data_IF_070659313889
#
_entry.id   IF_070659313889
#
_cell.length_a   1.000
_cell.length_b   1.000
_cell.length_c   1.000
_cell.angle_alpha   90.00
_cell.angle_beta   90.00
_cell.angle_gamma   90.00
#
_symmetry.space_group_name_H-M   'P 1'
#
loop_
_entity.id
_entity.type
_entity.pdbx_description
1 polymer ?
#
# COMPACT_ATOMS: atom_id res chain seq x y z
N UNK A 1 1.41 25.62 -11.33
CA UNK A 1 0.20 24.59 -12.15
C UNK A 1 2.10 24.05 -13.20
N UNK A 2 2.43 22.56 -12.43
CA UNK A 2 3.70 22.12 -13.11
C UNK A 2 3.65 20.80 -13.94
N UNK A 3 1.96 21.02 -14.54
CA UNK A 3 1.76 19.64 -15.70
C UNK A 3 0.56 19.43 -15.90
N UNK A 4 -0.26 19.13 -16.62
CA UNK A 4 -0.92 18.90 -17.23
C UNK A 4 -1.96 17.47 -17.09
N UNK A 5 -2.92 16.97 -16.87
CA UNK A 5 -3.46 15.90 -17.72
C UNK A 5 -4.91 15.75 -17.92
N UNK A 6 -4.89 14.90 -19.04
CA UNK A 6 -5.92 14.89 -20.38
C UNK A 6 -6.49 13.94 -20.11
N UNK A 7 -8.21 13.61 -20.43
CA UNK A 7 -8.75 11.79 -20.89
C UNK A 7 -9.41 12.00 -21.85
N UNK A 8 -9.42 11.53 -22.88
CA UNK A 8 -10.17 11.94 -24.31
C UNK A 8 -11.47 11.39 -23.29
N UNK A 9 -12.88 11.97 -23.73
CA UNK A 9 -14.34 11.92 -23.77
C UNK A 9 -14.63 11.50 -25.22
N UNK A 10 -14.71 9.53 -25.19
CA UNK A 10 -15.25 9.45 -26.12
C UNK A 10 -14.28 8.02 -26.50
N UNK A 11 -14.47 7.54 -27.56
CA UNK A 11 -13.41 6.49 -28.62
C UNK A 11 -12.44 7.02 -29.00
N UNK A 12 -10.71 7.03 -28.25
CA UNK A 12 -9.67 7.60 -28.40
C UNK A 12 -8.60 6.84 -27.63
N UNK A 13 -7.30 6.75 -28.66
CA UNK A 13 -6.33 6.24 -27.32
C UNK A 13 -4.95 7.15 -27.81
N UNK A 14 -4.40 7.75 -26.66
CA UNK A 14 -4.49 6.78 -25.55
C UNK A 14 -5.48 7.51 -24.49
N UNK A 15 -6.14 6.95 -23.39
CA UNK A 15 -7.24 7.37 -22.89
C UNK A 15 -6.71 8.43 -21.57
N UNK A 16 -5.89 8.21 -21.44
CA UNK A 16 -5.29 9.54 -20.75
C UNK A 16 -3.68 9.91 -21.32
N UNK A 17 -3.81 11.06 -21.41
CA UNK A 17 -2.25 11.89 -21.77
C UNK A 17 -1.84 12.97 -20.48
N UNK A 18 -0.99 12.53 -19.94
CA UNK A 18 -0.05 13.37 -18.86
C UNK A 18 1.10 14.04 -20.09
N UNK A 19 1.16 15.54 -18.93
CA UNK A 19 2.30 16.00 -19.74
C UNK A 19 3.50 15.10 -20.16
N UNK A 20 4.39 15.87 -20.55
CA UNK A 20 5.84 15.25 -20.63
C UNK A 20 6.68 15.03 -19.37
N UNK A 21 7.50 14.83 -18.99
CA UNK A 21 8.28 14.60 -17.59
C UNK A 21 9.21 15.90 -18.03
N UNK A 22 9.84 16.80 -16.91
CA UNK A 22 10.20 18.64 -17.01
C UNK A 22 11.07 18.05 -15.23
N UNK A 23 12.21 18.93 -15.51
CA UNK A 23 13.00 19.10 -14.61
C UNK A 23 12.23 19.72 -13.12
N UNK A 24 10.80 19.97 -13.32
CA UNK A 24 9.96 20.37 -12.32
C UNK A 24 8.62 19.37 -12.18
N UNK A 25 8.64 18.52 -12.93
CA UNK A 25 7.32 17.29 -13.28
C UNK A 25 7.94 16.34 -13.16
N UNK A 26 8.25 15.72 -12.46
CA UNK A 26 8.67 14.18 -12.50
C UNK A 26 7.55 13.06 -11.94
N UNK A 27 6.52 12.62 -12.91
CA UNK A 27 5.31 11.54 -12.51
C UNK A 27 5.68 10.56 -11.46
N UNK A 28 6.95 9.66 -11.05
CA UNK A 28 7.81 9.31 -10.24
C UNK A 28 7.61 9.73 -8.61
N UNK A 29 7.60 11.71 -8.41
CA UNK A 29 7.82 12.24 -7.66
C UNK A 29 6.49 13.05 -7.13
N UNK A 30 5.79 13.29 -8.38
CA UNK A 30 4.74 14.31 -8.17
C UNK A 30 3.26 12.95 -7.85
N UNK A 31 2.14 13.56 -7.11
CA UNK A 31 1.23 12.92 -6.83
C UNK A 31 -0.40 14.43 -7.21
N UNK A 32 -1.42 13.65 -7.97
CA UNK A 32 -2.69 14.25 -8.56
C UNK A 32 -3.20 14.89 -6.81
N UNK A 33 -3.79 16.10 -6.96
CA UNK A 33 -4.23 16.67 -6.05
C UNK A 33 -3.60 17.20 -4.75
N UNK A 34 -2.51 16.11 -4.39
CA UNK A 34 -1.88 16.50 -2.87
C UNK A 34 -1.97 17.92 -2.57
N UNK A 35 -1.87 18.88 -3.32
CA UNK A 35 -2.11 20.09 -2.76
C UNK A 35 -3.18 20.79 -2.20
N UNK A 36 -4.08 20.29 -2.75
CA UNK A 36 -5.54 20.72 -2.40
C UNK A 36 -6.26 19.17 -1.29
N UNK A 37 -5.97 18.19 -1.57
CA UNK A 37 -5.93 16.90 -0.07
C UNK A 37 -5.80 17.47 0.90
N UNK A 38 -4.43 18.54 0.79
CA UNK A 38 -3.54 19.04 2.32
C UNK A 38 -4.51 19.17 3.07
N UNK A 39 -5.44 20.11 3.04
CA UNK A 39 -6.11 20.36 4.57
C UNK A 39 -7.01 19.21 4.94
N UNK A 40 -7.02 18.65 3.99
CA UNK A 40 -8.35 16.98 4.85
C UNK A 40 -7.79 15.87 5.28
N UNK A 41 -6.27 15.87 4.77
CA UNK A 41 -5.38 14.95 4.94
C UNK A 41 -4.62 15.23 6.56
N UNK A 42 -4.46 16.45 6.97
CA UNK A 42 -4.13 16.88 8.01
C UNK A 42 -5.34 16.73 9.25
N UNK A 43 -6.36 16.76 9.09
CA UNK A 43 -7.56 16.86 9.70
C UNK A 43 -7.88 15.32 9.71
N UNK A 44 -8.02 14.92 8.96
CA UNK A 44 -8.01 13.36 9.33
C UNK A 44 -7.10 12.59 9.40
N UNK A 45 -5.79 13.22 9.57
CA UNK A 45 -4.24 12.23 9.63
C UNK A 45 -4.10 11.03 8.91
N UNK A 46 -4.93 10.96 7.76
CA UNK A 46 -5.08 9.90 6.91
C UNK A 46 -4.82 10.42 5.02
N UNK A 47 -4.49 9.78 4.37
CA UNK A 47 -4.44 9.79 2.95
C UNK A 47 -4.97 8.42 1.99
N UNK A 48 -6.27 9.04 1.35
CA UNK A 48 -6.70 7.92 -0.14
C UNK A 48 -5.51 8.17 -1.20
N UNK A 49 -4.91 6.86 -1.72
CA UNK A 49 -4.89 6.68 -3.17
C UNK A 49 -5.16 6.02 -3.38
N UNK A 50 -4.97 6.68 -5.13
CA UNK A 50 -6.30 5.77 -5.98
C UNK A 50 -5.14 6.06 -7.50
N UNK A 51 -5.98 4.94 -8.26
CA UNK A 51 -4.80 5.59 -9.78
C UNK A 51 -4.99 6.01 -10.44
N UNK A 52 -6.49 6.38 -10.58
CA UNK A 52 -6.90 8.14 -11.76
C UNK A 52 -7.07 9.02 -10.91
N UNK A 53 -6.57 10.29 -11.57
CA UNK A 53 -6.86 11.60 -10.75
C UNK A 53 -8.99 11.84 -11.26
N UNK A 54 -9.46 11.17 -12.11
CA UNK A 54 -10.68 11.43 -12.18
C UNK A 54 -11.67 10.87 -11.23
N UNK A 55 -11.04 9.81 -10.34
CA UNK A 55 -11.20 9.36 -8.69
C UNK A 55 -11.05 10.43 -7.88
N UNK A 56 -10.14 10.88 -8.12
CA UNK A 56 -9.55 12.29 -7.15
C UNK A 56 -10.83 12.96 -7.07
N UNK A 57 -10.94 13.87 -8.39
CA UNK A 57 -12.29 14.12 -8.66
C UNK A 57 -13.55 14.10 -8.34
N UNK A 58 -13.95 12.74 -8.48
CA UNK A 58 -15.12 12.34 -8.38
C UNK A 58 -14.90 12.10 -6.44
N UNK A 59 -14.64 11.26 -5.66
CA UNK A 59 -14.23 11.24 -4.16
C UNK A 59 -14.14 13.14 -3.44
N UNK A 60 -13.85 13.76 -4.32
CA UNK A 60 -14.00 15.26 -3.95
C UNK A 60 -14.87 15.94 -3.91
N UNK A 61 -15.84 15.22 -5.23
CA UNK A 61 -17.60 16.14 -5.63
C UNK A 61 -17.95 15.75 -4.49
N UNK A 62 -17.82 13.93 -3.60
CA UNK A 62 -18.56 13.75 -2.62
C UNK A 62 -18.01 13.98 -1.38
N UNK A 63 -17.31 14.92 -1.21
CA UNK A 63 -16.81 15.16 0.00
C UNK A 63 -15.29 14.56 0.42
N UNK A 64 -14.59 13.71 0.02
CA UNK A 64 -13.62 12.61 0.46
C UNK A 64 -12.37 14.02 -0.80
N UNK A 65 -12.07 14.58 0.42
CA UNK A 65 -11.18 15.48 0.10
C UNK A 65 -9.73 15.16 0.43
N UNK A 66 -9.81 13.86 0.96
CA UNK A 66 -8.25 13.51 0.99
C UNK A 66 -8.06 12.70 0.42
N UNK A 67 -8.28 12.49 -0.50
CA UNK A 67 -7.66 11.61 -1.64
C UNK A 67 -6.46 11.90 -2.71
N UNK A 68 -6.13 11.35 -3.19
CA UNK A 68 -4.69 11.74 -4.22
C UNK A 68 -4.41 10.28 -5.24
N UNK A 69 -3.91 10.92 -6.15
CA UNK A 69 -3.69 9.95 -7.03
C UNK A 69 -2.44 10.22 -7.92
N UNK A 70 -1.60 8.55 -8.10
CA UNK A 70 -0.53 8.43 -9.00
C UNK A 70 -0.50 9.06 -10.38
N UNK A 71 0.20 9.20 -11.04
CA UNK A 71 0.20 10.18 -12.61
C UNK A 71 0.33 9.23 -14.25
N UNK A 72 -0.52 8.34 -13.82
CA UNK A 72 -0.09 6.97 -14.73
C UNK A 72 0.68 6.42 -14.72
N UNK A 73 1.80 5.93 -13.56
CA UNK A 73 2.83 5.35 -12.92
C UNK A 73 2.69 4.51 -11.95
N UNK A 74 3.06 3.46 -11.67
CA UNK A 74 3.25 2.85 -10.38
C UNK A 74 3.83 3.61 -9.38
N UNK A 75 3.20 3.19 -8.17
CA UNK A 75 3.42 4.08 -6.89
C UNK A 75 5.43 3.64 -6.68
N UNK A 76 5.88 4.48 -6.32
CA UNK A 76 7.27 4.69 -5.53
C UNK A 76 7.33 4.87 -4.33
N UNK A 77 8.79 4.71 -4.26
CA UNK A 77 9.05 5.26 -2.75
C UNK A 77 9.07 6.45 -2.26
N UNK A 78 9.24 7.24 -3.72
CA UNK A 78 9.00 9.23 -3.09
C UNK A 78 7.75 9.36 -3.05
N UNK A 79 6.54 8.71 -3.64
CA UNK A 79 5.21 8.84 -3.28
C UNK A 79 4.89 8.53 -1.74
N UNK A 80 5.66 7.38 -1.19
CA UNK A 80 5.46 6.79 0.26
C UNK A 80 5.83 7.62 1.18
N UNK A 81 6.93 8.27 0.81
CA UNK A 81 7.34 8.60 1.96
C UNK A 81 7.42 10.35 1.73
N UNK A 82 6.47 10.99 0.62
CA UNK A 82 6.03 12.09 0.35
C UNK A 82 4.66 12.40 1.57
N UNK A 83 3.77 11.47 1.67
CA UNK A 83 2.81 10.81 1.94
C UNK A 83 2.90 11.06 3.65
N UNK A 84 3.57 9.95 3.74
CA UNK A 84 4.01 9.37 5.38
C UNK A 84 4.56 10.62 6.37
N UNK A 85 4.91 11.91 5.60
CA UNK A 85 4.88 13.04 6.20
C UNK A 85 3.59 13.96 6.50
N UNK A 86 3.30 13.75 5.57
CA UNK A 86 2.13 14.67 5.63
C UNK A 86 0.73 13.82 6.46
N UNK A 87 0.72 12.31 6.52
CA UNK A 87 -0.25 11.81 7.00
C UNK A 87 0.26 10.88 8.12
N UNK A 88 -0.87 9.96 9.38
CA UNK A 88 -0.21 8.76 9.79
C UNK A 88 -0.31 7.14 9.36
N UNK A 89 -1.53 7.75 8.85
CA UNK A 89 -2.30 6.46 7.91
C UNK A 89 -2.43 7.08 6.02
N UNK A 90 -2.23 5.68 5.75
CA UNK A 90 -2.26 6.10 3.53
C UNK A 90 -2.98 5.09 3.82
N UNK A 91 -4.20 4.48 3.06
CA UNK A 91 -5.04 3.61 2.10
C UNK A 91 -4.46 3.74 0.93
N UNK A 92 -4.15 2.67 0.55
CA UNK A 92 -4.12 2.67 -0.85
C UNK A 92 -5.62 1.77 -1.66
N UNK A 93 -6.03 2.76 -2.33
CA UNK A 93 -7.24 2.17 -2.64
C UNK A 93 -7.16 1.23 -4.67
N UNK A 94 -7.42 -0.29 -5.04
CA UNK A 94 -7.33 0.16 -5.58
C UNK A 94 -9.00 -0.75 -6.37
N UNK A 95 -8.67 -1.02 -7.84
CA UNK A 95 -10.09 -1.99 -8.08
C UNK A 95 -9.66 -3.21 -7.79
N UNK A 96 -10.48 -4.11 -8.09
CA UNK A 96 -10.64 -5.45 -7.73
C UNK A 96 -10.16 -6.22 -8.41
N UNK A 97 -9.86 -6.09 -9.37
CA UNK A 97 -9.30 -7.16 -10.72
C UNK A 97 -7.85 -7.51 -10.49
N UNK A 98 -7.63 -8.19 -11.47
CA UNK A 98 -6.11 -8.63 -11.34
C UNK A 98 -4.52 -7.45 -11.50
N UNK A 99 -5.42 -6.37 -12.18
CA UNK A 99 -4.05 -5.53 -12.53
C UNK A 99 -4.39 -4.60 -10.97
N UNK A 100 -5.07 -4.04 -10.57
CA UNK A 100 -5.64 -3.41 -9.08
C UNK A 100 -4.32 -4.66 -8.22
N UNK A 101 -4.90 -5.94 -8.15
CA UNK A 101 -3.68 -6.63 -6.77
C UNK A 101 -2.39 -6.97 -7.28
N UNK A 102 -2.08 -6.52 -8.64
CA UNK A 102 -0.70 -6.58 -8.99
C UNK A 102 0.23 -4.90 -8.24
N UNK A 103 -1.12 -4.15 -8.85
CA UNK A 103 -0.85 -2.77 -8.81
C UNK A 103 -1.05 -2.88 -6.76
N UNK A 104 -1.59 -3.48 -6.17
CA UNK A 104 -1.56 -3.43 -4.57
C UNK A 104 -0.21 -3.96 -4.16
N UNK A 105 -0.12 -5.19 -4.44
CA UNK A 105 1.52 -5.87 -4.06
C UNK A 105 2.60 -4.71 -4.20
N UNK A 106 2.38 -4.11 -5.78
CA UNK A 106 3.61 -3.91 -5.75
C UNK A 106 3.96 -2.38 -4.41
N UNK A 107 3.07 -1.45 -4.29
CA UNK A 107 2.42 -0.24 -3.54
C UNK A 107 2.96 -1.06 -1.80
N UNK A 108 2.37 -2.39 -1.72
CA UNK A 108 3.24 -3.09 -0.43
C UNK A 108 5.00 -3.15 -0.64
N UNK A 109 5.23 -3.47 -1.60
CA UNK A 109 6.38 -3.88 -1.63
C UNK A 109 7.66 -2.61 -1.83
N UNK A 110 7.11 -1.50 -2.20
CA UNK A 110 7.97 -0.34 -2.32
C UNK A 110 7.50 0.12 -0.58
N UNK A 111 6.47 0.38 0.18
CA UNK A 111 5.80 0.82 1.23
C UNK A 111 6.81 -0.10 2.56
N UNK A 112 7.25 -1.36 2.32
CA UNK A 112 8.19 -2.09 3.43
C UNK A 112 9.06 -0.98 3.38
N UNK A 113 10.20 -0.59 2.54
CA UNK A 113 11.41 -0.16 2.55
C UNK A 113 10.68 1.29 2.75
N UNK A 114 9.77 1.91 3.55
CA UNK A 114 9.31 3.31 3.44
C UNK A 114 8.77 3.60 4.95
N UNK A 115 7.78 2.42 5.24
CA UNK A 115 7.20 2.69 6.51
C UNK A 115 7.53 2.42 7.89
N UNK A 116 8.06 3.42 8.75
CA UNK A 116 8.63 3.53 9.88
C UNK A 116 7.35 2.97 10.90
N UNK A 117 7.82 2.59 12.01
CA UNK A 117 7.42 2.12 12.79
C UNK A 117 6.51 3.28 13.62
N UNK A 118 4.98 3.10 14.03
CA UNK A 118 3.99 4.24 14.08
C UNK A 118 3.18 4.75 13.52
N UNK A 119 3.53 4.15 12.02
CA UNK A 119 2.92 4.51 10.66
C UNK A 119 2.21 3.68 10.22
N UNK A 120 0.66 3.99 9.67
CA UNK A 120 -0.15 2.92 8.90
C UNK A 120 -0.19 2.67 7.33
N UNK A 121 -0.14 1.50 6.75
CA UNK A 121 -0.10 1.75 5.57
C UNK A 121 -1.41 0.14 4.85
N UNK A 122 -2.55 0.50 4.69
CA UNK A 122 -3.68 -0.23 4.60
C UNK A 122 -3.98 -0.34 3.14
N UNK A 123 -4.53 -1.17 2.85
CA UNK A 123 -5.10 -1.89 0.85
C UNK A 123 -6.55 -1.96 1.35
N UNK A 124 -6.83 -0.91 0.19
CA UNK A 124 -8.58 -1.13 0.25
C UNK A 124 -9.20 -1.77 -1.51
N UNK A 125 -9.32 -3.30 -1.43
CA UNK A 125 -9.46 -3.66 -2.39
C UNK A 125 -11.30 -3.65 -2.75
N UNK A 126 -11.71 -2.82 -3.94
CA UNK A 126 -13.17 -2.49 -3.99
C UNK A 126 -13.31 -3.80 -4.71
N UNK A 127 -15.10 -3.98 -4.96
CA UNK A 127 -15.43 -5.68 -6.01
C UNK A 127 -14.87 -4.96 -7.25
N UNK A 128 -15.16 -6.07 -7.56
CA UNK A 128 -14.50 -6.09 -9.46
C UNK A 128 -15.41 -5.29 -10.36
N UNK A 129 -16.87 -4.59 -9.99
CA UNK A 129 -18.16 -3.61 -10.84
C UNK A 129 -17.44 -2.83 -10.52
N UNK A 130 -16.07 -1.93 -9.63
CA UNK A 130 -16.16 -1.00 -9.26
C UNK A 130 -15.00 -0.37 -9.02
N UNK A 131 -14.87 0.59 -9.66
CA UNK A 131 -13.78 2.09 -9.69
C UNK A 131 -14.15 2.81 -8.22
N UNK A 132 -13.75 3.78 -8.07
CA UNK A 132 -13.87 4.54 -6.85
C UNK A 132 -15.05 5.45 -7.18
N UNK A 133 -14.89 5.89 -8.37
CA UNK A 133 -16.22 6.84 -9.19
C UNK A 133 -17.33 6.40 -8.96
N UNK A 134 -17.48 4.87 -9.71
CA UNK A 134 -18.60 4.34 -9.60
C UNK A 134 -19.06 3.69 -7.97
N UNK A 135 -17.97 3.26 -7.30
CA UNK A 135 -18.57 3.11 -6.10
C UNK A 135 -19.10 4.27 -5.30
N UNK A 136 -18.43 5.22 -5.19
CA UNK A 136 -18.94 6.52 -4.26
C UNK A 136 -20.12 6.80 -5.20
N UNK A 137 -20.68 6.59 -6.13
CA UNK A 137 -21.95 7.08 -6.81
C UNK A 137 -22.78 6.35 -6.68
N UNK A 138 -22.26 5.20 -6.36
CA UNK A 138 -23.90 3.78 -6.09
C UNK A 138 -23.54 3.55 -4.75
N UNK A 139 -22.48 3.58 -3.88
CA UNK A 139 -23.08 3.22 -2.40
C UNK A 139 -23.27 4.45 -1.45
N UNK A 140 -22.46 5.63 -2.15
CA UNK A 140 -21.86 7.12 -1.04
C UNK A 140 -20.91 7.07 -0.47
N UNK A 141 -20.74 8.53 0.08
CA UNK A 141 -19.26 8.68 0.23
C UNK A 141 -19.25 8.25 1.61
N UNK A 142 -20.37 7.28 2.51
CA UNK A 142 -20.35 7.49 3.71
C UNK A 142 -19.43 5.90 4.06
N UNK A 143 -20.18 4.87 3.19
CA UNK A 143 -20.10 3.35 2.58
C UNK A 143 -18.47 3.53 1.97
N UNK A 144 -17.88 4.40 1.41
CA UNK A 144 -16.43 4.85 0.96
C UNK A 144 -15.18 4.88 2.18
N UNK A 145 -15.97 5.69 3.43
CA UNK A 145 -15.42 5.96 4.39
C UNK A 145 -15.26 5.13 5.27
N UNK A 146 -15.96 4.34 5.76
CA UNK A 146 -16.08 2.35 6.56
C UNK A 146 -15.53 1.49 5.93
N UNK A 147 -15.49 1.87 4.54
CA UNK A 147 -15.03 0.69 3.69
C UNK A 147 -13.27 0.97 3.52
N UNK A 148 -12.69 2.37 3.71
CA UNK A 148 -11.36 2.90 3.98
C UNK A 148 -10.90 2.55 5.37
N UNK A 149 -12.02 2.92 6.09
CA UNK A 149 -11.49 2.76 8.02
C UNK A 149 -10.98 1.33 8.17
N UNK A 150 -12.03 0.55 7.79
CA UNK A 150 -11.73 -0.93 7.66
C UNK A 150 -10.57 -2.05 6.74
N UNK A 151 -10.23 -1.15 5.63
CA UNK A 151 -9.11 -1.29 4.77
C UNK A 151 -8.24 -2.49 5.64
N UNK A 152 -7.84 -3.53 5.11
CA UNK A 152 -7.03 -4.41 5.25
C UNK A 152 -5.66 -4.11 5.84
N UNK A 153 -4.82 -4.15 7.10
CA UNK A 153 -3.46 -3.45 7.07
C UNK A 153 -2.31 -4.05 6.53
N UNK A 154 -1.51 -3.24 6.08
CA UNK A 154 -0.40 -3.98 5.23
C UNK A 154 0.08 -5.45 5.55
N UNK A 155 0.50 -5.72 6.92
CA UNK A 155 0.37 -6.81 7.53
C UNK A 155 -0.40 -8.26 7.31
N UNK A 156 -1.53 -7.38 7.41
CA UNK A 156 -2.60 -8.65 7.15
C UNK A 156 -2.36 -8.95 5.57
N UNK A 157 -2.58 -7.92 4.13
CA UNK A 157 -2.65 -8.14 3.35
C UNK A 157 -1.50 -8.62 2.55
N UNK A 158 -0.28 -8.81 3.81
CA UNK A 158 1.14 -8.89 3.32
C UNK A 158 0.63 -10.92 3.25
N UNK A 159 0.29 -10.95 4.01
CA UNK A 159 0.13 -12.31 4.51
C UNK A 159 -1.01 -13.38 4.02
N UNK A 160 -1.75 -12.83 3.60
CA UNK A 160 -2.64 -13.04 3.51
C UNK A 160 -2.83 -13.51 1.76
N UNK A 161 -1.68 -12.37 1.52
CA UNK A 161 -1.75 -12.58 -0.35
C UNK A 161 -0.26 -13.50 -0.45
N UNK A 162 0.23 -13.87 0.10
CA UNK A 162 1.29 -14.49 0.49
C UNK A 162 0.25 -15.77 0.38
N UNK A 163 -0.39 -16.41 1.07
CA UNK A 163 -0.87 -17.83 1.53
C UNK A 163 -1.72 -18.20 0.66
N UNK A 164 -1.70 -16.72 -0.10
CA UNK A 164 -3.20 -17.04 -1.68
C UNK A 164 -2.36 -17.98 -2.76
N UNK A 165 -1.22 -17.09 -2.65
CA UNK A 165 0.23 -17.68 -3.95
C UNK A 165 0.81 -19.07 -3.30
N UNK A 166 0.62 -19.54 -1.85
CA UNK A 166 1.21 -20.63 -1.98
C UNK A 166 1.22 -20.97 -0.40
N UNK A 167 -0.06 -21.93 -0.58
CA UNK A 167 -0.72 -22.53 0.43
C UNK A 167 -0.16 -23.43 1.49
N UNK A 168 -0.45 -22.98 2.69
CA UNK A 168 0.36 -23.35 4.04
C UNK A 168 -0.40 -24.76 4.79
N UNK A 169 -1.62 -25.42 3.26
CA UNK A 169 -2.04 -26.84 3.64
C UNK A 169 -0.98 -27.74 4.00
N UNK A 170 0.00 -27.74 2.96
CA UNK A 170 1.67 -29.16 3.20
C UNK A 170 2.69 -28.44 3.63
N UNK A 171 4.09 -29.32 3.71
CA UNK A 171 5.19 -28.86 3.68
C UNK A 171 5.67 -27.82 2.82
N UNK A 172 5.65 -28.24 1.82
CA UNK A 172 6.13 -27.08 0.54
C UNK A 172 5.58 -26.13 0.52
N UNK A 173 4.01 -25.72 0.37
CA UNK A 173 3.67 -24.91 0.65
C UNK A 173 3.96 -24.10 1.53
N UNK A 174 4.34 -24.02 2.59
CA UNK A 174 4.64 -23.78 3.74
C UNK A 174 6.36 -23.63 3.68
N UNK A 175 7.04 -24.14 2.97
CA UNK A 175 8.20 -24.02 2.33
C UNK A 175 8.69 -22.36 1.17
N UNK A 176 7.48 -22.71 0.73
CA UNK A 176 7.36 -21.54 -0.36
C UNK A 176 6.67 -20.31 0.20
N UNK A 177 5.47 -20.61 1.12
CA UNK A 177 5.21 -19.31 1.93
C UNK A 177 6.46 -18.61 2.71
N UNK A 178 7.25 -19.44 3.39
CA UNK A 178 8.59 -18.95 3.65
C UNK A 178 9.41 -18.11 3.36
N UNK A 179 9.70 -18.74 2.14
CA UNK A 179 10.72 -18.36 1.00
C UNK A 179 10.60 -17.43 0.16
N UNK A 180 8.93 -16.79 -0.09
CA UNK A 180 8.61 -15.79 -0.62
C UNK A 180 8.56 -14.57 0.79
N UNK A 181 7.95 -14.88 1.54
CA UNK A 181 8.14 -13.82 2.72
C UNK A 181 9.48 -13.33 3.23
N UNK A 182 10.22 -13.95 3.13
CA UNK A 182 11.92 -13.68 3.05
C UNK A 182 12.11 -12.18 2.97
N UNK A 183 12.33 -11.87 1.55
CA UNK A 183 12.47 -10.99 0.88
C UNK A 183 11.97 -9.40 1.41
N UNK A 184 10.63 -9.74 1.62
CA UNK A 184 9.73 -8.44 2.44
C UNK A 184 10.19 -8.32 3.53
N UNK A 185 10.12 -9.24 4.47
CA UNK A 185 11.24 -8.90 5.77
C UNK A 185 12.13 -8.50 5.96
N UNK A 186 12.59 -9.03 4.97
CA UNK A 186 14.30 -8.31 5.11
C UNK A 186 14.31 -7.04 4.43
N UNK A 187 13.38 -6.30 3.59
CA UNK A 187 13.19 -5.27 2.97
C UNK A 187 12.95 -3.91 4.14
N UNK A 188 11.90 -4.66 4.92
CA UNK A 188 11.38 -3.71 6.07
C UNK A 188 12.41 -2.66 7.34
N UNK A 189 11.70 -1.69 7.01
CA UNK A 189 12.68 -0.70 8.03
C UNK A 189 11.99 -0.29 9.86
N UNK A 190 10.88 -0.87 9.39
CA UNK A 190 9.69 -1.02 10.93
C UNK A 190 10.32 -2.11 11.73
N UNK A 191 11.51 -2.05 12.54
CA UNK A 191 11.90 -3.25 13.45
C UNK A 191 10.71 -4.02 14.40
N UNK A 192 9.85 -3.23 14.53
CA UNK A 192 8.82 -3.72 15.65
C UNK A 192 7.65 -4.54 14.68
N UNK A 193 7.48 -3.70 13.87
CA UNK A 193 6.57 -4.61 12.48
C UNK A 193 6.80 -5.65 12.23
N UNK A 194 8.49 -5.55 11.77
CA UNK A 194 8.85 -6.55 11.37
C UNK A 194 9.16 -7.92 12.06
N UNK A 195 9.09 -8.00 13.63
CA UNK A 195 9.02 -8.70 14.85
C UNK A 195 7.75 -8.96 14.35
N UNK A 196 6.39 -8.33 14.62
CA UNK A 196 5.45 -8.87 14.22
C UNK A 196 4.95 -9.86 13.48
N UNK A 197 5.46 -9.59 12.26
CA UNK A 197 5.30 -10.26 10.75
C UNK A 197 5.90 -11.67 10.71
N UNK A 198 7.30 -11.36 11.24
CA UNK A 198 8.16 -13.06 11.44
C UNK A 198 7.34 -13.56 12.34
N UNK A 199 6.98 -13.24 13.54
CA UNK A 199 5.73 -14.29 14.47
C UNK A 199 4.68 -14.44 13.69
N UNK A 200 4.02 -13.53 12.89
CA UNK A 200 2.72 -14.64 12.00
C UNK A 200 3.29 -15.67 11.17
N UNK A 201 4.31 -15.00 10.38
CA UNK A 201 4.99 -16.32 9.22
C UNK A 201 5.22 -17.43 10.15
N UNK A 202 6.22 -17.17 11.26
CA UNK A 202 6.31 -18.22 11.51
C UNK A 202 5.11 -19.62 12.22
N UNK A 203 4.23 -18.62 12.57
CA UNK A 203 3.08 -19.35 13.31
C UNK A 203 2.28 -20.36 12.19
N UNK A 204 2.10 -19.54 10.79
CA UNK A 204 1.25 -19.88 9.78
C UNK A 204 2.31 -20.89 9.05
N UNK A 205 3.97 -21.16 9.54
CA UNK A 205 4.37 -21.95 8.57
C UNK A 205 4.61 -23.09 9.42
N UNK A 206 3.92 -23.29 10.58
CA UNK A 206 4.26 -23.96 11.79
C UNK A 206 5.68 -24.33 12.28
N UNK A 207 6.46 -23.26 12.22
CA UNK A 207 8.13 -23.22 12.33
C UNK A 207 7.78 -22.04 14.06
N UNK A 208 8.98 -22.55 14.62
CA UNK A 208 10.01 -22.20 15.98
C UNK A 208 10.33 -20.26 15.26
N UNK A 209 10.04 -19.07 16.37
CA UNK A 209 10.47 -18.16 15.61
C UNK A 209 12.20 -17.91 15.59
N UNK A 210 12.50 -18.57 16.45
CA UNK A 210 14.12 -18.74 15.87
C UNK A 210 14.80 -19.38 15.17
N UNK A 211 14.08 -20.68 14.92
CA UNK A 211 14.49 -21.24 13.70
C UNK A 211 14.32 -20.82 12.32
N UNK A 212 12.98 -19.88 11.92
CA UNK A 212 12.63 -19.19 10.65
C UNK A 212 13.92 -18.16 10.99
N UNK A 213 13.55 -16.73 12.08
CA UNK A 213 15.17 -16.04 12.21
C UNK A 213 16.16 -16.49 11.59
N UNK A 214 16.81 -17.52 12.05
CA UNK A 214 17.90 -18.21 11.63
C UNK A 214 17.80 -18.48 10.01
N UNK A 215 16.82 -18.99 9.60
CA UNK A 215 16.91 -19.52 8.24
C UNK A 215 16.79 -18.10 7.28
N UNK A 216 16.04 -17.20 7.86
CA UNK A 216 16.21 -15.71 7.26
C UNK A 216 17.26 -15.02 7.28
N UNK A 217 18.07 -15.61 7.73
CA UNK A 217 19.49 -15.15 8.39
C UNK A 217 18.93 -13.19 9.02
N UNK A 218 18.45 -13.69 9.72
CA UNK A 218 18.24 -12.08 10.82
C UNK A 218 18.70 -12.05 12.03
N UNK A 219 19.68 -11.56 12.08
CA UNK A 219 20.44 -12.02 13.89
C UNK A 219 19.41 -11.18 15.09
N UNK A 220 18.88 -12.28 15.84
CA UNK A 220 18.34 -11.78 17.26
C UNK A 220 19.38 -11.05 17.77
N UNK A 221 19.70 -9.68 17.82
CA UNK A 221 20.21 -9.28 19.16
C UNK A 221 19.46 -9.42 20.67
N UNK A 222 20.00 -10.68 20.99
CA UNK A 222 19.87 -10.84 22.14
C UNK A 222 21.36 -10.58 22.67
N UNK A 223 20.91 -9.34 24.11
CA UNK A 223 22.38 -9.24 24.62
C UNK A 223 22.62 -10.80 25.33
N UNK A 224 23.54 -10.98 24.94
CA UNK A 224 24.28 -12.27 26.34
C UNK A 224 24.30 -12.25 27.39
N UNK A 225 23.57 -12.38 28.65
CA UNK A 225 23.46 -12.46 30.19
C UNK A 225 24.86 -12.97 29.82
N UNK A 226 25.76 -11.99 30.60
CA UNK A 226 27.24 -12.65 30.56
C UNK A 226 26.82 -13.48 32.06
N UNK A 227 26.97 -14.67 32.43
CA UNK A 227 26.60 -15.29 33.59
C UNK A 227 28.04 -14.86 34.26
N UNK A 228 28.04 -14.05 35.58
CA UNK A 228 28.95 -14.01 35.83
C UNK A 228 29.56 -15.09 37.43
N UNK A 229 30.67 -15.49 37.06
CA UNK A 229 31.26 -16.53 38.61
C UNK A 229 30.33 -16.06 39.90
#
# INVERSE_FOLDING_TARGET
VIGFGGRVIGAGEPKYLNSPETPLFEKRRELYGLREARESIRKDSRVVVVEGYMDVVALAQHGIENAVATLGTATTSNHVLKLLRQAEEIVFCFDGDAAGRKAAWHALDVSLASLPDGKMVRFLMLSPEHDPDSFVRAEGAEAFRQMAATAAPLSEFMVSELARRSPVTTAEGRSRFVNEAKPLLQKMVAPILQLQLLRDVARRAELDEQDLTRLLGMQTNRPTSSARP
#
